data_IF_889647734007
#
_entry.id   IF_889647734007
#
_cell.length_a   1.000
_cell.length_b   1.000
_cell.length_c   1.000
_cell.angle_alpha   90.00
_cell.angle_beta   90.00
_cell.angle_gamma   90.00
#
_symmetry.space_group_name_H-M   'P 1'
#
loop_
_entity.id
_entity.type
_entity.pdbx_description
1 polymer ?
#
# COMPACT_ATOMS: atom_id res chain seq x y z
N UNK A 1 25.13 -6.15 9.04
CA UNK A 1 25.26 -7.23 7.87
C UNK A 1 24.12 -7.36 6.80
N UNK A 2 25.18 -6.94 5.47
CA UNK A 2 24.66 -7.54 4.15
C UNK A 2 25.24 -8.11 3.83
N UNK A 3 25.06 -9.34 4.64
CA UNK A 3 25.88 -10.52 3.93
C UNK A 3 24.49 -11.81 3.08
N UNK A 4 25.21 -12.49 1.88
CA UNK A 4 23.79 -12.68 1.03
C UNK A 4 23.29 -13.77 1.65
N UNK A 5 21.91 -13.43 1.42
CA UNK A 5 20.70 -14.39 1.96
C UNK A 5 19.80 -13.41 1.71
N UNK A 6 18.53 -14.88 0.75
CA UNK A 6 17.09 -14.31 0.80
C UNK A 6 16.86 -12.78 0.92
N UNK A 7 16.65 -11.79 0.24
CA UNK A 7 15.89 -10.84 0.28
C UNK A 7 14.39 -10.61 1.03
N UNK A 8 14.01 -10.77 2.19
CA UNK A 8 12.64 -10.99 2.92
C UNK A 8 11.69 -10.75 1.56
N UNK A 9 10.68 -11.14 1.43
CA UNK A 9 9.51 -10.50 0.75
C UNK A 9 9.19 -9.61 0.96
N UNK A 10 8.58 -9.68 2.38
CA UNK A 10 8.46 -8.54 3.57
C UNK A 10 8.74 -6.98 2.96
N UNK A 11 10.34 -7.28 2.55
CA UNK A 11 10.67 -5.75 2.57
C UNK A 11 10.63 -5.28 0.76
N UNK A 12 9.85 -6.37 -0.27
CA UNK A 12 9.02 -5.66 -1.20
C UNK A 12 7.49 -5.35 -0.93
N UNK A 13 7.04 -6.24 -0.67
CA UNK A 13 5.37 -6.47 -0.70
C UNK A 13 5.17 -4.62 0.28
N UNK A 14 5.58 -4.75 1.44
CA UNK A 14 5.13 -3.44 2.38
C UNK A 14 5.34 -1.99 1.47
N UNK A 15 6.52 -1.42 0.97
CA UNK A 15 7.04 -0.43 0.36
C UNK A 15 5.99 -0.73 -0.75
N UNK A 16 6.23 -1.73 -1.64
CA UNK A 16 4.87 -2.09 -2.63
C UNK A 16 3.65 -1.50 -2.47
N UNK A 17 2.86 -2.09 -1.49
CA UNK A 17 1.60 -1.75 -1.20
C UNK A 17 1.41 -0.32 -0.59
N UNK A 18 2.15 0.24 0.03
CA UNK A 18 2.20 1.38 0.74
C UNK A 18 2.37 2.48 -0.41
N UNK A 19 3.49 2.63 -1.13
CA UNK A 19 3.68 3.54 -2.54
C UNK A 19 2.65 3.29 -3.86
N UNK A 20 1.86 1.76 -3.86
CA UNK A 20 0.97 1.42 -4.72
C UNK A 20 -0.64 2.52 -4.23
N UNK A 21 -0.96 2.27 -2.73
CA UNK A 21 -1.78 2.56 -2.07
C UNK A 21 -1.99 4.21 -2.34
N UNK A 22 -0.79 5.17 -1.90
CA UNK A 22 -0.22 6.64 -1.86
C UNK A 22 -0.69 6.48 -3.67
N UNK A 23 -0.02 5.88 -4.44
CA UNK A 23 -0.30 6.65 -5.88
C UNK A 23 -1.90 6.39 -6.74
N UNK A 24 -2.20 5.58 -5.94
CA UNK A 24 -4.10 5.13 -6.35
C UNK A 24 -4.61 6.29 -5.83
N UNK A 25 -4.37 7.06 -4.46
CA UNK A 25 -4.89 8.17 -3.88
C UNK A 25 -4.78 9.48 -4.62
N UNK A 26 -3.29 9.58 -5.08
CA UNK A 26 -3.38 10.72 -5.84
C UNK A 26 -3.35 11.04 -7.53
N UNK A 27 -3.33 9.41 -8.14
CA UNK A 27 -3.56 9.90 -9.62
C UNK A 27 -4.83 9.29 -9.73
N UNK A 28 -5.29 8.56 -8.99
CA UNK A 28 -6.62 7.79 -9.43
C UNK A 28 -7.49 8.78 -8.90
N UNK A 29 -7.95 9.11 -7.64
CA UNK A 29 -8.85 9.54 -7.05
C UNK A 29 -8.97 11.16 -7.57
N UNK A 30 -7.45 11.51 -7.86
CA UNK A 30 -7.80 12.95 -8.52
C UNK A 30 -8.19 12.84 -10.28
N UNK A 31 -8.08 11.99 -11.25
CA UNK A 31 -8.39 11.68 -12.06
C UNK A 31 -9.64 11.62 -12.34
N UNK A 32 -10.44 10.91 -11.15
CA UNK A 32 -12.02 11.03 -11.07
C UNK A 32 -12.88 11.79 -10.54
N UNK A 33 -12.13 12.47 -10.37
CA UNK A 33 -12.78 13.86 -9.39
C UNK A 33 -13.76 14.44 -10.50
N UNK A 34 -13.22 14.70 -11.41
CA UNK A 34 -15.11 14.49 -13.20
C UNK A 34 -16.32 14.18 -12.56
N UNK A 35 -16.82 15.13 -13.03
CA UNK A 35 -18.21 14.77 -12.72
C UNK A 35 -18.97 13.71 -13.87
N UNK A 36 -19.55 12.91 -13.25
CA UNK A 36 -20.24 11.50 -13.55
C UNK A 36 -19.61 10.11 -12.96
N UNK A 37 -18.04 10.29 -12.87
CA UNK A 37 -17.34 9.32 -12.38
C UNK A 37 -16.75 9.45 -10.83
N UNK A 38 -17.98 9.98 -10.11
CA UNK A 38 -17.88 9.53 -8.67
C UNK A 38 -17.87 7.58 -8.34
N UNK A 39 -18.55 6.66 -8.88
CA UNK A 39 -18.19 5.58 -8.39
C UNK A 39 -16.57 4.79 -8.50
N UNK A 40 -16.36 5.38 -9.65
CA UNK A 40 -14.82 4.76 -9.60
C UNK A 40 -13.99 5.73 -8.98
N UNK A 41 -14.25 6.88 -8.45
CA UNK A 41 -13.57 7.96 -7.27
C UNK A 41 -13.73 7.11 -6.02
N UNK A 42 -15.22 6.39 -5.74
CA UNK A 42 -15.55 5.97 -4.32
C UNK A 42 -14.16 4.77 -5.01
N UNK A 43 -14.47 3.56 -5.41
CA UNK A 43 -13.25 2.32 -5.43
C UNK A 43 -12.44 3.07 -5.16
N UNK A 44 -11.53 3.86 -6.25
CA UNK A 44 -10.18 4.02 -6.17
C UNK A 44 -9.69 4.12 -4.65
N UNK A 45 -10.63 5.46 -4.09
CA UNK A 45 -10.34 5.71 -2.41
C UNK A 45 -10.59 4.55 -1.24
N UNK A 46 -11.50 3.69 -1.62
CA UNK A 46 -11.65 2.12 -1.35
C UNK A 46 -10.36 1.25 -1.22
N UNK A 47 -9.85 1.25 -2.26
CA UNK A 47 -8.61 0.74 -3.02
C UNK A 47 -7.25 1.34 -2.57
N UNK A 48 -7.42 2.61 -2.74
CA UNK A 48 -5.86 3.17 -2.04
C UNK A 48 -5.67 3.30 -0.71
N UNK A 49 -6.67 3.40 -0.08
CA UNK A 49 -7.07 3.21 1.84
C UNK A 49 -6.54 1.58 2.06
N UNK A 50 -6.98 0.31 1.14
CA UNK A 50 -7.44 -0.81 1.28
C UNK A 50 -5.83 -0.98 1.64
N UNK A 51 -5.04 -0.53 0.51
CA UNK A 51 -3.48 -0.91 -0.09
C UNK A 51 -2.90 -0.30 1.10
N UNK A 52 -3.12 1.17 1.65
CA UNK A 52 -2.70 1.74 3.05
C UNK A 52 -2.12 0.97 4.26
N UNK A 53 -3.89 0.29 4.51
CA UNK A 53 -3.69 -0.14 5.71
C UNK A 53 -3.34 -1.41 5.60
N UNK A 54 -3.35 -2.45 4.48
CA UNK A 54 -2.84 -3.47 4.35
C UNK A 54 -1.44 -3.78 4.42
N UNK A 55 -0.65 -2.70 4.08
CA UNK A 55 1.18 -2.03 3.85
C UNK A 55 1.27 -1.87 5.39
N UNK A 56 0.59 -0.75 6.09
CA UNK A 56 0.97 -0.96 7.65
C UNK A 56 0.93 -2.28 8.54
N UNK A 57 -0.31 -2.69 8.24
CA UNK A 57 -0.68 -4.19 8.99
C UNK A 57 0.62 -4.90 8.63
N UNK A 58 1.04 -4.85 7.84
CA UNK A 58 2.29 -5.83 7.44
C UNK A 58 3.32 -5.39 8.09
N UNK A 59 3.81 -4.06 8.35
CA UNK A 59 4.67 -4.04 8.78
C UNK A 59 4.52 -4.29 10.10
N UNK A 60 3.94 -3.42 10.84
CA UNK A 60 3.38 -4.04 12.55
C UNK A 60 3.75 -5.46 12.43
N UNK A 61 3.33 -6.15 11.74
CA UNK A 61 3.14 -7.75 11.81
C UNK A 61 4.63 -8.02 11.65
N UNK A 62 5.28 -7.69 10.88
CA UNK A 62 6.52 -7.98 10.47
C UNK A 62 6.82 -7.76 11.69
N UNK A 63 7.11 -5.97 12.07
CA UNK A 63 8.08 -5.44 13.87
C UNK A 63 7.92 -6.06 14.58
N UNK A 64 6.66 -6.90 14.79
CA UNK A 64 6.46 -8.15 15.85
C UNK A 64 7.16 -9.40 15.91
N UNK A 65 6.90 -9.64 14.52
CA UNK A 65 7.71 -10.96 14.57
C UNK A 65 9.02 -11.30 14.87
N UNK A 66 10.15 -9.47 14.14
CA UNK A 66 11.42 -9.72 14.71
C UNK A 66 11.70 -9.24 15.85
N UNK A 67 10.59 -8.76 16.55
CA UNK A 67 10.72 -8.66 18.73
C UNK A 67 10.93 -10.09 19.09
N UNK A 68 10.56 -11.02 18.34
CA UNK A 68 10.84 -12.35 19.64
C UNK A 68 11.64 -13.36 18.40
#
# INVERSE_FOLDING_TARGET
MITGGSISFSVYVIPMLLLSGLLILKVDVKRYALPGMQKEKKASQFLGWFNLILGILLLLVNSLLQIW
#
